data_IF_675938683437
#
_entry.id   IF_675938683437
#
_cell.length_a   1.000
_cell.length_b   1.000
_cell.length_c   1.000
_cell.angle_alpha   90.00
_cell.angle_beta   90.00
_cell.angle_gamma   90.00
#
_symmetry.space_group_name_H-M   'P 1'
#
loop_
_entity.id
_entity.type
_entity.pdbx_description
1 polymer ?
#
# COMPACT_ATOMS: atom_id res chain seq x y z
N UNK A 1 -32.39 23.47 9.96
CA UNK A 1 -30.90 23.49 9.18
C UNK A 1 -31.02 22.75 7.93
N UNK A 2 -31.22 23.57 7.08
CA UNK A 2 -31.23 22.70 5.18
C UNK A 2 -30.02 22.04 5.34
N UNK A 3 -29.69 21.30 4.64
CA UNK A 3 -28.36 20.69 4.26
C UNK A 3 -28.38 21.67 2.48
N UNK A 4 -26.80 22.14 2.69
CA UNK A 4 -27.02 22.19 1.22
C UNK A 4 -27.37 21.37 -0.10
N UNK A 5 -27.67 22.19 -1.45
CA UNK A 5 -28.06 20.44 -2.18
C UNK A 5 -26.37 20.31 -2.49
N UNK A 6 -25.97 18.89 -2.28
CA UNK A 6 -24.92 18.24 -2.96
C UNK A 6 -24.52 18.62 -4.43
N UNK A 7 -23.36 18.84 -4.54
CA UNK A 7 -23.09 19.54 -5.93
C UNK A 7 -22.55 18.33 -7.08
N UNK A 8 -23.43 18.90 -7.80
CA UNK A 8 -23.15 17.83 -9.01
C UNK A 8 -21.77 17.00 -9.24
N UNK A 9 -21.57 15.60 -9.17
CA UNK A 9 -20.47 15.25 -9.26
C UNK A 9 -19.88 15.37 -10.57
N UNK A 10 -19.02 16.88 -11.02
CA UNK A 10 -18.21 16.40 -12.36
C UNK A 10 -17.40 16.22 -12.15
N UNK A 11 -16.78 15.81 -13.86
CA UNK A 11 -15.77 14.53 -14.21
C UNK A 11 -15.24 15.55 -14.41
N UNK A 12 -13.67 14.90 -13.78
CA UNK A 12 -12.72 15.45 -13.30
C UNK A 12 -11.57 14.78 -14.15
N UNK A 13 -11.24 15.51 -15.55
CA UNK A 13 -10.70 15.34 -16.31
C UNK A 13 -9.26 14.78 -15.81
N UNK A 14 -8.43 15.65 -15.38
CA UNK A 14 -7.26 15.03 -14.37
C UNK A 14 -7.11 13.71 -13.48
N UNK A 15 -7.96 13.27 -13.66
CA UNK A 15 -7.82 11.79 -12.97
C UNK A 15 -8.09 10.78 -14.23
N UNK A 16 -8.40 11.39 -15.89
CA UNK A 16 -8.31 10.41 -16.62
C UNK A 16 -7.05 10.71 -17.52
N UNK A 17 -6.32 11.82 -17.37
CA UNK A 17 -4.99 11.92 -17.65
C UNK A 17 -4.02 11.34 -16.75
N UNK A 18 -4.36 11.20 -15.62
CA UNK A 18 -3.51 10.31 -14.58
C UNK A 18 -3.13 9.09 -14.89
N UNK A 19 -4.69 8.16 -15.24
CA UNK A 19 -5.12 6.80 -15.74
C UNK A 19 -4.17 6.51 -16.55
N UNK A 20 -4.72 7.27 -18.12
CA UNK A 20 -4.20 6.98 -19.18
C UNK A 20 -2.63 7.64 -19.30
N UNK A 21 -1.44 7.92 -18.29
CA UNK A 21 -0.34 7.57 -18.41
C UNK A 21 0.25 7.13 -17.43
N UNK A 22 -0.37 6.75 -16.64
CA UNK A 22 0.17 5.71 -15.37
C UNK A 22 -0.34 3.90 -15.57
N UNK A 23 -1.18 4.02 -16.03
CA UNK A 23 -0.96 2.42 -16.74
C UNK A 23 -0.04 1.92 -17.61
N UNK A 24 -0.18 2.36 -18.44
CA UNK A 24 0.85 2.33 -19.70
C UNK A 24 2.34 2.09 -18.79
N UNK A 25 2.39 3.65 -18.04
CA UNK A 25 3.57 3.72 -17.27
C UNK A 25 4.18 2.36 -16.64
N UNK A 26 2.92 1.97 -15.32
CA UNK A 26 3.32 0.96 -14.88
C UNK A 26 2.99 -0.58 -15.70
N UNK A 27 2.58 -1.07 -16.50
CA UNK A 27 2.82 -1.69 -17.59
C UNK A 27 4.12 -2.20 -18.02
N UNK A 28 4.59 -1.09 -18.43
CA UNK A 28 6.18 -1.03 -19.29
C UNK A 28 7.50 -1.64 -17.93
N UNK A 29 6.87 -0.68 -17.03
CA UNK A 29 7.68 -1.30 -15.88
C UNK A 29 7.78 -2.34 -15.48
N UNK A 30 6.70 -2.95 -15.64
CA UNK A 30 6.81 -4.44 -14.92
C UNK A 30 7.12 -5.29 -16.42
N UNK A 31 7.28 -5.14 -17.54
CA UNK A 31 7.02 -6.10 -18.50
C UNK A 31 8.58 -6.19 -19.44
N UNK A 32 8.58 -4.70 -19.42
CA UNK A 32 9.74 -4.21 -20.50
C UNK A 32 11.07 -4.28 -19.59
N UNK A 33 10.94 -3.72 -17.74
CA UNK A 33 12.02 -3.38 -17.44
C UNK A 33 12.27 -4.60 -16.78
N UNK A 34 13.90 -4.49 -16.21
CA UNK A 34 14.37 -5.34 -14.81
C UNK A 34 13.66 -4.69 -13.84
N UNK A 35 14.22 -6.24 -12.90
CA UNK A 35 12.71 -6.36 -11.42
C UNK A 35 13.22 -4.67 -10.53
N UNK A 36 14.77 -4.31 -10.78
CA UNK A 36 15.01 -3.21 -10.11
C UNK A 36 14.25 -2.18 -10.08
N UNK A 37 13.83 -2.09 -11.53
CA UNK A 37 12.91 -0.57 -11.97
C UNK A 37 11.74 -1.26 -11.02
N UNK A 38 10.83 -1.47 -11.19
CA UNK A 38 9.58 -2.10 -10.47
C UNK A 38 10.19 -1.68 -8.70
N UNK A 39 10.93 -2.49 -8.47
CA UNK A 39 11.53 -1.92 -6.80
C UNK A 39 11.64 -0.35 -6.75
N UNK A 40 12.61 0.45 -7.48
CA UNK A 40 12.96 1.46 -7.57
C UNK A 40 11.04 2.35 -7.04
N UNK A 41 10.72 2.24 -8.18
CA UNK A 41 8.73 2.50 -7.99
C UNK A 41 8.15 2.43 -6.71
N UNK A 42 8.40 0.69 -5.96
CA UNK A 42 7.78 0.84 -4.97
C UNK A 42 8.57 1.84 -3.80
N UNK A 43 10.19 1.96 -4.04
CA UNK A 43 10.54 2.42 -2.93
C UNK A 43 9.92 3.92 -2.66
N UNK A 44 10.32 4.00 -4.07
CA UNK A 44 9.84 6.13 -4.50
C UNK A 44 7.94 5.76 -3.90
N UNK A 45 7.15 5.02 -3.89
CA UNK A 45 5.55 5.46 -3.48
C UNK A 45 5.58 5.06 -2.28
N UNK A 46 5.95 3.66 -1.94
CA UNK A 46 5.90 3.25 -0.67
C UNK A 46 7.09 4.03 0.86
N UNK A 47 8.11 5.02 0.08
CA UNK A 47 8.59 5.82 0.90
C UNK A 47 7.56 6.83 1.23
N UNK A 48 7.25 7.69 0.09
CA UNK A 48 5.99 8.73 0.48
C UNK A 48 4.76 8.30 1.32
N UNK A 49 4.12 6.96 1.17
CA UNK A 49 3.15 6.47 2.05
C UNK A 49 3.60 5.98 3.08
N UNK A 50 4.49 5.60 3.27
CA UNK A 50 5.55 5.78 4.94
C UNK A 50 5.81 6.79 5.49
N UNK A 51 6.31 8.04 4.97
CA UNK A 51 6.44 9.27 5.35
C UNK A 51 4.33 9.80 5.51
N UNK A 52 3.88 9.56 5.05
CA UNK A 52 2.37 10.14 4.94
C UNK A 52 1.52 9.71 6.46
N UNK A 53 2.18 8.14 6.25
CA UNK A 53 1.58 7.62 7.61
C UNK A 53 1.85 8.01 8.87
N UNK A 54 3.87 8.63 9.16
CA UNK A 54 4.21 9.10 10.21
C UNK A 54 3.96 10.00 10.50
N UNK A 55 3.64 11.25 9.54
CA UNK A 55 3.62 12.43 9.61
C UNK A 55 1.80 12.47 9.58
N UNK A 56 0.65 11.86 9.80
CA UNK A 56 -0.73 11.66 9.77
C UNK A 56 -0.80 10.81 11.72
N UNK A 57 0.35 10.37 12.12
CA UNK A 57 0.08 9.24 13.85
C UNK A 57 0.82 10.06 14.74
N UNK A 58 2.49 10.63 14.05
CA UNK A 58 3.14 11.96 15.02
C UNK A 58 2.54 13.32 14.50
N UNK A 59 2.27 13.71 13.97
CA UNK A 59 1.71 14.86 13.69
C UNK A 59 3.01 16.04 14.04
N UNK A 60 3.24 17.20 15.39
CA UNK A 60 3.39 17.97 15.86
C UNK A 60 4.99 17.55 16.52
N UNK A 61 4.77 15.79 16.83
CA UNK A 61 6.00 15.08 17.68
C UNK A 61 6.56 14.07 16.75
N UNK A 62 6.69 14.79 14.95
CA UNK A 62 7.70 13.59 14.22
C UNK A 62 9.00 13.75 14.61
N UNK A 63 8.91 11.87 15.12
CA UNK A 63 10.33 11.94 15.89
C UNK A 63 11.18 11.60 14.29
N UNK A 64 12.28 12.13 13.74
CA UNK A 64 12.96 11.92 12.89
C UNK A 64 13.66 10.88 12.90
N UNK A 65 14.58 9.94 14.40
CA UNK A 65 15.38 8.93 14.02
C UNK A 65 14.19 7.69 14.50
N UNK A 66 13.09 7.70 14.49
CA UNK A 66 11.94 6.40 14.45
C UNK A 66 10.96 6.64 12.93
N UNK A 67 11.28 8.03 11.83
CA UNK A 67 11.22 8.09 10.91
C UNK A 67 12.37 7.18 9.78
N UNK A 68 13.64 7.69 10.28
CA UNK A 68 14.63 7.23 9.75
C UNK A 68 14.79 5.69 9.94
N UNK A 69 14.83 5.01 10.77
CA UNK A 69 14.87 4.07 11.41
C UNK A 69 13.98 2.65 10.63
N UNK A 70 12.27 3.48 10.01
CA UNK A 70 11.37 2.50 9.68
C UNK A 70 11.74 2.82 8.07
N UNK A 71 12.25 4.06 7.65
CA UNK A 71 12.50 4.24 6.48
C UNK A 71 13.78 3.14 5.90
N UNK A 72 14.43 3.49 6.46
CA UNK A 72 15.38 2.59 6.01
C UNK A 72 15.63 1.16 5.70
N UNK A 73 14.28 0.74 7.35
CA UNK A 73 14.09 -0.85 7.52
C UNK A 73 13.47 -1.15 6.18
N UNK A 74 12.53 -0.49 5.78
CA UNK A 74 11.64 -0.58 4.66
C UNK A 74 12.46 -1.06 3.39
N UNK A 75 13.46 -0.18 3.10
CA UNK A 75 13.90 -0.04 1.81
C UNK A 75 14.80 -1.53 1.59
N UNK A 76 15.92 -1.55 2.89
CA UNK A 76 16.24 -3.20 2.98
C UNK A 76 15.67 -4.00 2.87
N UNK A 77 14.15 -4.07 3.75
CA UNK A 77 13.29 -4.92 3.03
C UNK A 77 12.78 -5.42 1.64
N UNK A 78 12.57 -4.23 1.02
CA UNK A 78 12.66 -4.57 -0.54
C UNK A 78 13.87 -4.76 -1.53
N UNK A 79 15.23 -4.39 -0.67
CA UNK A 79 16.59 -4.37 -1.49
C UNK A 79 16.92 -5.69 -0.89
N UNK A 80 16.50 -6.33 -0.52
CA UNK A 80 16.78 -7.85 -0.11
C UNK A 80 16.20 -8.69 -1.15
N UNK A 81 15.57 -8.22 -1.60
CA UNK A 81 14.90 -9.60 -2.57
C UNK A 81 15.44 -9.38 -3.91
N UNK A 82 16.26 -9.05 -4.26
CA UNK A 82 17.27 -8.93 -5.53
C UNK A 82 18.79 -9.34 -4.91
N UNK A 83 18.78 -9.61 -3.38
CA UNK A 83 20.30 -10.04 -3.08
C UNK A 83 19.74 -10.81 -2.51
N UNK A 84 21.04 -12.26 -2.92
CA UNK A 84 21.03 -13.55 -2.43
C UNK A 84 21.56 -13.43 -0.87
N UNK A 85 21.49 -12.49 0.29
CA UNK A 85 22.18 -12.54 1.21
C UNK A 85 21.40 -13.74 2.08
N UNK A 86 22.59 -14.61 2.65
CA UNK A 86 22.45 -15.82 3.69
C UNK A 86 21.72 -15.12 5.18
N UNK A 87 21.28 -13.98 5.03
CA UNK A 87 21.00 -13.50 6.44
C UNK A 87 19.18 -13.75 7.03
N UNK A 88 19.45 -15.15 7.87
CA UNK A 88 17.99 -15.41 7.56
C UNK A 88 16.90 -14.34 7.76
N UNK A 89 15.48 -14.55 7.62
CA UNK A 89 14.44 -13.01 7.88
C UNK A 89 14.39 -13.03 9.80
N UNK A 90 14.39 -13.72 10.50
CA UNK A 90 14.62 -13.59 11.38
C UNK A 90 15.76 -12.90 12.01
N UNK A 91 16.70 -12.75 11.08
CA UNK A 91 18.21 -11.33 11.86
C UNK A 91 17.65 -10.25 11.33
N UNK A 92 17.18 -10.28 10.23
CA UNK A 92 16.39 -8.58 9.21
C UNK A 92 14.93 -8.19 10.81
N UNK A 93 14.33 -8.67 11.18
CA UNK A 93 13.36 -8.60 11.95
C UNK A 93 13.67 -8.24 13.49
N UNK A 94 14.78 -9.24 13.74
CA UNK A 94 15.44 -8.92 15.18
C UNK A 94 16.13 -7.57 15.20
N UNK A 95 16.84 -7.01 14.13
CA UNK A 95 18.10 -6.10 13.97
C UNK A 95 16.65 -4.55 13.86
N UNK A 96 15.25 -4.93 13.19
CA UNK A 96 14.24 -3.72 13.19
C UNK A 96 14.00 -3.98 14.02
N UNK A 97 13.87 -4.60 15.17
CA UNK A 97 13.13 -4.50 16.61
C UNK A 97 13.84 -3.89 17.55
N UNK A 98 15.87 -4.38 17.86
CA UNK A 98 16.59 -4.05 18.09
C UNK A 98 16.71 -2.21 18.31
N UNK A 99 16.74 -1.60 16.32
CA UNK A 99 16.74 -0.40 16.35
C UNK A 99 15.45 0.38 16.96
N UNK A 100 14.06 -0.56 16.69
CA UNK A 100 13.04 0.53 17.01
C UNK A 100 13.21 0.64 18.34
N UNK A 101 13.63 -0.36 19.18
CA UNK A 101 13.60 -0.56 20.53
C UNK A 101 14.94 0.43 21.15
N UNK A 102 15.95 0.50 20.83
CA UNK A 102 16.88 1.17 20.76
C UNK A 102 16.93 2.96 20.70
N UNK A 103 15.85 3.26 19.69
CA UNK A 103 15.09 4.47 19.24
C UNK A 103 14.15 4.91 20.02
N UNK A 104 13.66 3.64 20.71
CA UNK A 104 13.21 4.79 22.15
C UNK A 104 13.90 5.19 23.24
N UNK A 105 15.07 4.67 23.41
CA UNK A 105 16.27 5.66 24.20
C UNK A 105 16.14 7.18 24.28
N UNK A 106 15.77 7.47 23.01
CA UNK A 106 15.92 9.15 22.55
C UNK A 106 14.69 9.64 22.54
N UNK A 107 13.99 8.88 22.41
CA UNK A 107 12.19 9.46 22.19
C UNK A 107 11.86 10.03 23.88
N UNK A 108 10.92 10.99 23.37
CA UNK A 108 9.92 11.26 25.18
C UNK A 108 9.15 10.30 25.64
N UNK A 109 9.47 9.80 26.85
CA UNK A 109 8.95 8.63 27.65
C UNK A 109 7.66 8.80 27.79
N UNK A 110 6.55 9.94 27.30
CA UNK A 110 4.95 10.11 27.42
C UNK A 110 4.35 9.09 26.05
N UNK A 111 4.74 9.20 25.16
CA UNK A 111 4.23 8.69 23.94
C UNK A 111 5.21 7.57 23.34
N UNK A 112 6.28 7.23 23.89
CA UNK A 112 7.35 6.08 23.47
C UNK A 112 6.88 4.87 23.04
N UNK A 113 6.24 4.25 23.52
CA UNK A 113 5.71 2.77 23.15
C UNK A 113 4.78 3.04 21.63
N UNK A 114 3.75 4.24 21.98
CA UNK A 114 2.65 4.33 20.53
C UNK A 114 3.67 4.60 19.66
N UNK A 115 4.83 5.40 19.46
CA UNK A 115 5.36 6.00 18.18
C UNK A 115 6.71 4.39 17.60
N UNK A 116 6.49 3.60 18.58
CA UNK A 116 7.12 2.53 18.50
C UNK A 116 6.39 1.37 17.34
N UNK A 117 5.19 1.14 18.10
CA UNK A 117 4.10 0.63 17.68
C UNK A 117 3.99 0.89 16.28
N UNK A 118 3.37 2.20 15.89
CA UNK A 118 3.20 3.05 14.46
C UNK A 118 4.40 2.61 13.73
N UNK A 119 5.71 3.01 14.28
CA UNK A 119 7.11 2.72 13.31
C UNK A 119 6.67 1.39 13.34
N UNK A 120 6.43 0.55 14.12
CA UNK A 120 6.63 -1.44 13.22
C UNK A 120 5.40 -1.49 12.47
N UNK A 121 4.25 -1.35 13.02
CA UNK A 121 3.24 -0.70 11.81
C UNK A 121 3.24 -0.45 10.72
N UNK A 122 3.99 0.60 10.54
CA UNK A 122 4.48 1.38 9.08
C UNK A 122 4.99 0.33 8.27
N UNK A 123 6.68 -0.21 8.86
CA UNK A 123 7.38 -1.33 8.10
C UNK A 123 6.77 -2.58 8.20
N UNK A 124 6.24 -3.18 8.70
CA UNK A 124 5.15 -4.20 8.64
C UNK A 124 4.26 -3.90 7.65
N UNK A 125 3.63 -2.79 7.46
CA UNK A 125 1.96 -2.55 6.60
C UNK A 125 2.35 -2.15 4.89
N UNK A 126 3.67 -1.45 5.30
CA UNK A 126 4.43 -0.88 3.86
C UNK A 126 4.84 -1.90 3.37
N UNK A 127 6.24 -2.01 4.38
CA UNK A 127 7.60 -2.59 3.36
C UNK A 127 7.34 -4.36 3.58
N UNK A 128 6.58 -5.01 4.17
CA UNK A 128 6.58 -6.39 4.06
C UNK A 128 5.70 -6.60 3.02
N UNK A 129 4.28 -6.09 2.96
CA UNK A 129 3.23 -6.15 1.84
C UNK A 129 4.15 -5.50 1.06
N UNK A 130 4.73 -5.14 0.39
CA UNK A 130 5.65 -4.26 -0.78
C UNK A 130 6.33 -4.80 -1.35
N UNK A 131 7.40 -5.71 -0.42
CA UNK A 131 8.12 -6.50 -0.68
C UNK A 131 7.83 -7.97 -1.08
N UNK A 132 6.42 -8.24 -1.13
CA UNK A 132 5.96 -9.45 -1.67
C UNK A 132 5.79 -9.25 -3.02
N UNK A 133 5.58 -8.04 -3.08
CA UNK A 133 5.17 -7.63 -4.96
C UNK A 133 6.50 -7.84 -5.67
N UNK A 134 7.25 -7.41 -4.93
CA UNK A 134 9.14 -7.37 -5.56
C UNK A 134 9.77 -8.53 -5.52
N UNK A 135 9.30 -9.66 -4.46
CA UNK A 135 9.89 -10.82 -4.35
C UNK A 135 8.86 -11.81 -5.82
N UNK A 136 7.68 -11.78 -5.55
CA UNK A 136 6.97 -12.18 -6.85
C UNK A 136 7.09 -11.84 -8.29
N UNK A 137 7.59 -10.60 -8.65
CA UNK A 137 8.10 -9.78 -9.71
C UNK A 137 9.18 -10.72 -10.37
N UNK A 138 10.21 -11.36 -9.29
CA UNK A 138 11.40 -11.91 -9.24
C UNK A 138 11.34 -13.74 -9.46
N UNK A 139 9.89 -14.21 -9.15
CA UNK A 139 9.51 -15.58 -9.86
C UNK A 139 9.75 -15.96 -11.46
N UNK A 140 9.92 -16.92 -11.84
CA UNK A 140 9.71 -17.23 -13.31
C UNK A 140 8.28 -16.75 -13.86
N UNK A 141 8.15 -15.68 -14.72
CA UNK A 141 7.15 -15.05 -15.17
C UNK A 141 6.14 -14.25 -14.19
N UNK A 142 7.34 -13.84 -13.50
CA UNK A 142 6.80 -12.97 -12.62
C UNK A 142 6.10 -11.93 -12.86
N UNK A 143 6.23 -11.07 -14.07
CA UNK A 143 5.51 -10.46 -14.52
C UNK A 143 4.46 -10.05 -14.67
N UNK A 144 4.07 -11.58 -15.35
CA UNK A 144 2.56 -11.62 -15.16
C UNK A 144 1.99 -12.19 -13.65
N UNK A 145 1.85 -12.57 -13.03
CA UNK A 145 2.01 -12.87 -11.57
C UNK A 145 1.55 -11.35 -11.36
N UNK A 146 2.74 -10.19 -11.48
CA UNK A 146 2.11 -8.59 -10.97
C UNK A 146 1.04 -8.02 -11.69
N UNK A 147 1.06 -8.35 -13.10
CA UNK A 147 -0.14 -8.04 -13.76
C UNK A 147 -1.28 -8.20 -13.50
N UNK A 148 -1.66 -9.91 -12.92
CA UNK A 148 -2.26 -10.29 -12.99
C UNK A 148 -3.25 -9.62 -11.37
N UNK A 149 -2.22 -9.57 -10.65
CA UNK A 149 -2.49 -9.16 -9.13
C UNK A 149 -2.92 -7.60 -9.51
N UNK A 150 -2.59 -6.69 -9.59
CA UNK A 150 -3.06 -5.35 -10.50
C UNK A 150 -4.24 -5.74 -11.46
N UNK A 151 -4.53 -5.89 -11.99
CA UNK A 151 -5.87 -6.47 -12.74
C UNK A 151 -7.14 -6.93 -12.05
N UNK A 152 -6.86 -7.74 -10.91
CA UNK A 152 -7.37 -8.53 -9.93
C UNK A 152 -8.25 -7.30 -9.20
N UNK A 153 -6.97 -6.49 -8.65
CA UNK A 153 -7.09 -5.67 -7.30
C UNK A 153 -7.86 -4.03 -7.82
N UNK A 154 -7.47 -3.53 -9.57
CA UNK A 154 -8.49 -3.00 -10.25
C UNK A 154 -9.62 -3.00 -10.39
N UNK A 155 -10.01 -4.28 -10.79
CA UNK A 155 -11.84 -4.94 -11.37
C UNK A 155 -12.05 -5.03 -9.95
N UNK A 156 -11.56 -5.39 -8.60
CA UNK A 156 -12.45 -5.35 -7.51
C UNK A 156 -13.00 -4.32 -7.18
N UNK A 157 -11.96 -3.77 -7.08
CA UNK A 157 -12.25 -2.04 -6.86
C UNK A 157 -13.30 -1.33 -7.61
N UNK A 158 -12.97 -1.32 -8.43
CA UNK A 158 -13.83 -1.31 -9.68
C UNK A 158 -15.61 -1.62 -9.79
N UNK A 159 -15.48 -3.04 -9.40
CA UNK A 159 -16.79 -3.76 -9.42
C UNK A 159 -17.61 -3.53 -8.15
N UNK A 160 -16.67 -2.89 -6.57
CA UNK A 160 -17.29 -2.59 -5.41
C UNK A 160 -17.60 -1.27 -5.35
N UNK A 161 -17.07 -0.55 -6.51
CA UNK A 161 -17.60 1.16 -6.78
C UNK A 161 -19.09 0.91 -7.52
N UNK A 162 -19.07 -0.01 -8.53
CA UNK A 162 -20.53 0.37 -9.36
C UNK A 162 -21.53 -0.63 -8.59
N UNK A 163 -21.21 -1.98 -8.17
CA UNK A 163 -21.96 -2.25 -7.14
C UNK A 163 -22.71 -2.03 -6.32
N UNK A 164 -21.62 -1.20 -5.69
CA UNK A 164 -22.16 -0.48 -4.18
C UNK A 164 -22.18 0.97 -4.86
N UNK A 165 -22.56 1.66 -5.67
CA UNK A 165 -23.17 3.09 -6.13
C UNK A 165 -24.67 2.58 -6.73
N UNK A 166 -24.43 1.72 -7.22
CA UNK A 166 -26.44 0.86 -7.91
C UNK A 166 -26.97 0.12 -7.07
N UNK A 167 -26.37 -0.37 -6.66
CA UNK A 167 -27.34 -1.65 -5.09
C UNK A 167 -27.22 -1.60 -3.67
N UNK A 168 -26.17 -0.49 -3.54
CA UNK A 168 -25.57 -0.38 -2.21
C UNK A 168 -27.01 -0.04 -1.62
N UNK A 169 -27.34 -0.97 -0.80
CA UNK A 169 -28.05 -0.63 0.52
C UNK A 169 -27.85 -1.13 1.81
N UNK A 170 -26.88 -2.44 1.86
CA UNK A 170 -26.51 -2.65 3.63
C UNK A 170 -25.28 -2.31 3.93
N UNK A 171 -24.85 -1.22 4.88
CA UNK A 171 -23.86 -0.66 4.86
C UNK A 171 -22.74 -1.83 5.37
N UNK A 172 -21.82 -2.02 5.01
CA UNK A 172 -20.75 -3.04 5.62
C UNK A 172 -20.16 -2.67 7.35
N UNK A 173 -19.91 -1.22 7.40
CA UNK A 173 -19.18 -0.98 8.67
C UNK A 173 -19.31 0.25 9.11
N UNK A 174 -20.53 0.99 9.42
CA UNK A 174 -20.83 2.51 9.03
C UNK A 174 -20.30 3.25 10.17
N UNK A 175 -19.80 2.54 11.43
CA UNK A 175 -19.11 3.57 12.09
C UNK A 175 -17.35 3.62 11.47
N UNK A 176 -16.95 2.81 10.80
CA UNK A 176 -15.64 3.13 10.12
C UNK A 176 -15.31 3.42 8.92
N UNK A 177 -16.05 2.91 8.34
CA UNK A 177 -16.91 3.79 6.54
C UNK A 177 -18.30 3.45 6.30
N UNK A 178 -18.84 5.05 5.68
CA UNK A 178 -19.98 4.60 6.14
C UNK A 178 -20.52 4.55 4.23
N UNK A 179 -19.60 4.46 3.27
CA UNK A 179 -19.84 4.18 2.24
C UNK A 179 -19.48 2.84 1.40
N UNK A 180 -19.16 2.07 2.17
CA UNK A 180 -18.65 0.90 2.00
C UNK A 180 -19.78 0.07 2.30
N UNK A 181 -20.71 -0.56 1.50
CA UNK A 181 -21.85 -1.88 1.39
C UNK A 181 -21.60 -3.18 0.76
N UNK A 182 -22.15 -3.91 1.62
CA UNK A 182 -22.35 -5.84 1.70
C UNK A 182 -21.95 -5.84 -0.21
N UNK A 183 -22.94 -5.34 -0.51
CA UNK A 183 -23.54 -5.44 -2.00
C UNK A 183 -21.85 -4.71 -3.14
N UNK A 184 -21.36 -3.97 -2.34
CA UNK A 184 -20.55 -3.41 -3.44
C UNK A 184 -19.11 -4.67 -2.73
N UNK A 185 -19.07 -4.79 -2.06
CA UNK A 185 -17.89 -5.98 -1.57
C UNK A 185 -18.34 -7.19 -2.40
N UNK A 186 -19.42 -7.76 -2.80
CA UNK A 186 -20.26 -9.05 -4.07
C UNK A 186 -19.70 -8.55 -5.26
N UNK A 187 -20.08 -7.41 -5.35
CA UNK A 187 -19.40 -6.64 -6.76
C UNK A 187 -18.14 -6.76 -6.91
N UNK A 188 -17.52 -6.33 -6.32
CA UNK A 188 -15.84 -6.38 -6.49
C UNK A 188 -15.23 -7.76 -6.32
N UNK A 189 -15.97 -8.78 -5.58
CA UNK A 189 -15.35 -10.44 -5.62
C UNK A 189 -15.88 -10.89 -6.87
N UNK A 190 -17.07 -10.53 -7.44
CA UNK A 190 -17.39 -11.17 -8.77
C UNK A 190 -16.60 -10.73 -9.53
N UNK A 191 -16.85 -9.32 -9.86
CA UNK A 191 -15.75 -8.53 -11.01
C UNK A 191 -13.82 -9.15 -11.13
N UNK A 192 -13.63 -9.29 -9.89
CA UNK A 192 -12.31 -9.70 -9.29
C UNK A 192 -12.38 -10.96 -10.06
N UNK A 193 -13.38 -12.36 -9.42
CA UNK A 193 -12.75 -13.16 -9.90
C UNK A 193 -12.99 -13.78 -11.46
N UNK A 194 -13.97 -12.92 -12.22
CA UNK A 194 -14.31 -12.75 -13.77
C UNK A 194 -12.70 -11.92 -14.30
N UNK A 195 -11.94 -10.91 -13.61
CA UNK A 195 -10.90 -10.72 -14.16
C UNK A 195 -10.16 -11.92 -14.13
N UNK A 196 -10.03 -12.43 -13.06
CA UNK A 196 -8.63 -13.87 -12.80
C UNK A 196 -9.17 -14.75 -13.80
N UNK A 197 -10.09 -15.04 -14.30
CA UNK A 197 -10.38 -16.13 -15.17
C UNK A 197 -10.70 -15.57 -16.51
N UNK A 198 -10.43 -14.35 -17.24
CA UNK A 198 -9.61 -14.05 -18.72
C UNK A 198 -8.35 -13.38 -18.51
N UNK A 199 -7.59 -13.21 -17.61
CA UNK A 199 -6.18 -12.76 -17.19
C UNK A 199 -5.44 -13.90 -17.80
#
# INVERSE_FOLDING_TARGET
>A
MTTPPARPKQFDIRRLYTAVVLIPAVYLIIVHLAPWALTLLLIAVGSLALLELYRLSFQSRLNQVLVGVGSATFVLTLVRSHVSLPLPELLLGGAFVIAVTASLVVTSAEHRWKDALITMFGVCYVGVTLSTIVSTRSLPTGEFLVLFLAVVTWASDTGAYYAGTLWGKHPLLPSISPKKTVEGVLGGLALAVAAAIVA
#
